data_IF_295769761464
#
_entry.id   IF_295769761464
#
_cell.length_a   1.000
_cell.length_b   1.000
_cell.length_c   1.000
_cell.angle_alpha   90.00
_cell.angle_beta   90.00
_cell.angle_gamma   90.00
#
_symmetry.space_group_name_H-M   'P 1'
#
loop_
_entity.id
_entity.type
_entity.pdbx_description
1 polymer ?
#
# COMPACT_ATOMS: atom_id res chain seq x y z
N UNK A 1 -0.41 25.56 52.15
CA UNK A 1 -0.86 25.65 50.80
C UNK A 1 -0.65 24.77 49.55
N UNK A 2 -1.95 23.59 49.51
CA UNK A 2 -1.67 22.90 48.15
C UNK A 2 -1.70 23.85 46.78
N UNK A 3 -0.81 23.65 45.58
CA UNK A 3 -1.44 24.28 44.64
C UNK A 3 -1.17 22.67 43.49
N UNK A 4 -2.61 22.54 43.29
CA UNK A 4 -2.94 21.43 42.32
C UNK A 4 -2.31 22.14 40.64
N UNK A 5 -2.14 21.55 39.91
CA UNK A 5 -1.62 21.60 38.74
C UNK A 5 -2.28 20.55 37.65
N UNK A 6 -3.46 20.46 38.14
CA UNK A 6 -3.91 19.52 36.49
C UNK A 6 -4.24 20.16 35.30
N UNK A 7 -3.61 21.11 34.75
CA UNK A 7 -3.64 21.49 33.24
C UNK A 7 -2.44 21.67 32.49
N UNK A 8 -2.59 20.04 31.68
CA UNK A 8 -1.60 20.23 30.78
C UNK A 8 -1.75 18.65 30.07
N UNK A 9 -3.27 18.82 29.61
CA UNK A 9 -3.28 17.48 28.87
C UNK A 9 -2.76 18.29 27.55
N UNK A 10 -1.76 17.49 27.48
CA UNK A 10 -1.14 17.68 26.06
C UNK A 10 -1.47 16.86 25.52
N UNK A 11 -2.91 17.41 24.06
CA UNK A 11 -3.21 16.52 23.46
C UNK A 11 -2.34 15.33 22.76
N UNK A 12 -1.82 14.54 23.11
CA UNK A 12 -1.30 13.55 22.11
C UNK A 12 -2.33 13.27 21.20
N UNK A 13 -1.99 14.09 19.77
CA UNK A 13 -2.23 13.07 18.72
C UNK A 13 -1.88 11.94 18.79
N UNK A 14 -2.91 11.26 19.03
CA UNK A 14 -3.20 9.79 19.46
C UNK A 14 -3.79 9.67 17.49
N UNK A 15 -2.86 9.33 16.55
CA UNK A 15 -3.11 8.88 14.96
C UNK A 15 -3.88 7.60 15.12
N UNK A 16 -4.85 7.48 15.56
CA UNK A 16 -5.61 6.00 15.49
C UNK A 16 -5.07 5.86 14.44
N UNK A 17 -4.23 4.34 14.87
CA UNK A 17 -3.47 3.51 13.60
C UNK A 17 -4.54 3.33 12.95
N UNK A 18 -4.31 3.30 11.79
CA UNK A 18 -5.40 2.45 10.65
C UNK A 18 -5.45 0.98 10.59
N UNK A 19 -6.82 1.04 10.90
CA UNK A 19 -6.78 -0.74 10.66
C UNK A 19 -6.84 -1.23 9.37
N UNK A 20 -6.59 -0.85 8.38
CA UNK A 20 -5.66 -1.23 6.98
C UNK A 20 -4.60 -0.77 6.75
N UNK A 21 -3.58 -1.66 6.39
CA UNK A 21 -2.56 -1.49 5.72
C UNK A 21 -2.69 -1.47 4.43
N UNK A 22 -2.41 -0.64 3.12
CA UNK A 22 -2.18 -0.58 2.08
C UNK A 22 -0.93 -0.84 1.56
N UNK A 23 -0.46 -1.83 1.22
CA UNK A 23 1.24 -2.28 0.26
C UNK A 23 0.99 -2.34 -1.05
N UNK A 24 1.63 -1.20 -1.44
CA UNK A 24 1.47 -0.48 -2.68
C UNK A 24 2.63 -0.89 -3.43
N UNK A 25 2.76 -1.31 -4.87
CA UNK A 25 3.27 -2.04 -5.37
C UNK A 25 3.74 -0.09 -6.50
N UNK A 26 4.68 0.16 -7.32
CA UNK A 26 4.66 1.37 -7.75
C UNK A 26 4.84 0.67 -9.39
N UNK A 27 5.96 -0.01 -10.00
CA UNK A 27 6.14 -0.58 -11.04
C UNK A 27 5.03 -1.57 -11.67
N UNK A 28 4.14 -0.90 -13.17
CA UNK A 28 2.93 -1.66 -13.51
C UNK A 28 1.83 -1.34 -12.66
N UNK A 29 1.96 -0.73 -11.51
CA UNK A 29 0.76 -0.11 -10.89
C UNK A 29 0.61 0.91 -11.10
N UNK A 30 1.15 1.75 -10.32
CA UNK A 30 1.41 3.48 -10.52
C UNK A 30 1.99 4.02 -12.11
N UNK A 31 3.12 3.12 -12.37
CA UNK A 31 3.77 3.77 -13.64
C UNK A 31 2.95 2.46 -14.75
N UNK A 32 2.39 3.43 -15.77
CA UNK A 32 1.94 2.02 -16.84
C UNK A 32 3.16 1.85 -17.98
N UNK A 33 3.56 0.44 -17.69
CA UNK A 33 4.68 0.30 -18.33
C UNK A 33 4.54 0.13 -20.28
N UNK A 34 3.42 0.36 -20.32
CA UNK A 34 2.69 0.42 -21.90
C UNK A 34 1.79 1.53 -22.15
N UNK A 35 0.36 1.39 -23.00
CA UNK A 35 0.11 2.37 -23.55
C UNK A 35 -0.15 3.06 -22.94
N UNK A 36 -0.27 4.61 -22.23
CA UNK A 36 -0.72 5.55 -21.65
C UNK A 36 -2.46 5.96 -21.33
N UNK A 37 -2.50 5.85 -20.14
CA UNK A 37 -4.02 6.04 -20.00
C UNK A 37 -4.84 7.27 -20.52
N UNK A 38 -5.94 6.91 -20.86
CA UNK A 38 -6.48 8.21 -21.93
C UNK A 38 -6.66 9.28 -21.03
N UNK A 39 -6.58 9.34 -20.09
CA UNK A 39 -6.48 10.72 -18.87
C UNK A 39 -5.41 10.27 -18.20
N UNK A 40 -4.32 11.28 -18.36
CA UNK A 40 -3.33 11.57 -18.01
C UNK A 40 -2.60 12.81 -17.32
N UNK A 41 -1.74 12.84 -16.11
CA UNK A 41 -0.89 13.98 -15.51
C UNK A 41 0.48 13.24 -15.57
N UNK A 42 1.37 14.40 -16.13
CA UNK A 42 2.85 14.46 -16.47
C UNK A 42 3.10 14.95 -15.46
N UNK A 43 4.17 14.29 -14.51
CA UNK A 43 4.71 14.71 -13.36
C UNK A 43 6.41 14.55 -13.51
N UNK A 44 7.18 15.17 -13.69
CA UNK A 44 8.65 14.87 -14.12
C UNK A 44 8.75 14.51 -15.35
N UNK A 45 9.49 13.38 -15.19
CA UNK A 45 9.29 12.20 -16.45
C UNK A 45 8.55 11.12 -16.52
N UNK A 46 7.66 11.53 -15.65
CA UNK A 46 6.42 9.92 -15.29
C UNK A 46 5.11 10.77 -16.41
N UNK A 47 4.39 9.56 -16.38
CA UNK A 47 3.24 10.02 -17.13
C UNK A 47 2.39 8.97 -15.96
N UNK A 48 1.11 9.34 -15.47
CA UNK A 48 0.30 8.81 -14.19
C UNK A 48 -1.10 9.03 -14.74
N UNK A 49 -2.25 8.13 -14.39
CA UNK A 49 -3.51 8.14 -14.16
C UNK A 49 -3.61 9.70 -13.43
N UNK A 50 -4.47 10.35 -14.25
CA UNK A 50 -4.62 11.95 -13.19
C UNK A 50 -5.74 12.00 -12.06
N UNK A 51 -6.06 10.62 -11.86
CA UNK A 51 -6.84 11.26 -10.59
C UNK A 51 -6.01 9.97 -9.12
N UNK A 52 -4.98 9.66 -9.66
CA UNK A 52 -3.89 8.69 -8.62
C UNK A 52 -3.55 9.88 -7.59
N UNK A 53 -3.38 11.18 -7.92
CA UNK A 53 -2.50 11.81 -6.51
C UNK A 53 -3.86 11.99 -5.90
N UNK A 54 -4.88 12.59 -5.84
CA UNK A 54 -5.75 12.78 -5.54
C UNK A 54 -6.71 11.79 -4.76
N UNK A 55 -6.50 10.43 -5.12
CA UNK A 55 -6.96 9.00 -4.69
C UNK A 55 -5.92 8.46 -3.53
N UNK A 56 -4.67 8.87 -3.88
CA UNK A 56 -3.81 8.53 -2.93
C UNK A 56 -3.29 9.41 -1.53
N UNK A 57 -4.06 10.42 -1.90
CA UNK A 57 -3.97 11.33 -0.43
C UNK A 57 -5.74 11.35 0.36
N UNK A 58 -6.57 11.03 -0.17
CA UNK A 58 -7.99 10.81 0.23
C UNK A 58 -7.59 9.27 0.67
N UNK A 59 -6.93 7.61 0.20
CA UNK A 59 -6.43 6.70 0.87
C UNK A 59 -5.45 6.68 2.24
N UNK A 60 -4.56 7.65 2.18
CA UNK A 60 -3.74 8.22 3.47
C UNK A 60 -4.18 8.42 4.60
N UNK A 61 -5.51 9.04 4.57
CA UNK A 61 -5.93 9.84 5.26
C UNK A 61 -6.89 8.63 5.92
N UNK A 62 -7.41 7.14 5.52
CA UNK A 62 -8.01 6.53 5.90
C UNK A 62 -6.96 4.98 6.10
N UNK A 63 -6.36 4.75 5.80
CA UNK A 63 -5.31 3.55 5.13
C UNK A 63 -4.11 4.39 5.79
N UNK A 64 -3.05 3.28 6.35
CA UNK A 64 -1.63 3.72 6.12
C UNK A 64 -0.71 2.73 4.94
N UNK A 65 -0.56 3.85 3.99
CA UNK A 65 -0.03 2.95 2.98
C UNK A 65 1.99 3.12 2.79
N UNK A 66 2.36 1.32 2.59
CA UNK A 66 3.97 1.13 2.35
C UNK A 66 3.82 1.07 0.87
N UNK A 67 5.09 1.45 0.56
CA UNK A 67 5.35 1.29 -0.57
C UNK A 67 6.19 -0.16 -0.73
N UNK A 68 5.63 -1.07 -1.67
CA UNK A 68 6.45 -2.67 -2.07
C UNK A 68 7.14 -2.26 -3.24
N UNK A 69 7.58 -1.47 -3.81
CA UNK A 69 7.88 -1.43 -4.99
C UNK A 69 9.71 -2.15 -5.12
N UNK A 70 9.92 -2.91 -6.70
CA UNK A 70 11.01 -3.74 -6.95
C UNK A 70 11.91 -2.96 -7.38
N UNK A 71 11.62 -1.41 -7.55
CA UNK A 71 13.02 -0.16 -8.00
C UNK A 71 12.76 0.30 -6.66
N UNK A 72 13.35 0.34 -5.72
CA UNK A 72 13.09 1.04 -4.48
C UNK A 72 14.16 2.09 -4.34
N UNK A 73 14.97 2.53 -5.00
CA UNK A 73 15.66 3.68 -5.42
C UNK A 73 14.40 4.70 -6.27
N UNK A 74 13.97 4.42 -7.13
CA UNK A 74 13.14 5.05 -8.14
C UNK A 74 11.68 5.41 -7.13
N UNK A 75 10.97 4.33 -6.30
CA UNK A 75 10.07 4.80 -5.43
C UNK A 75 10.27 5.98 -4.53
N UNK A 76 11.60 6.39 -4.22
CA UNK A 76 11.47 7.89 -3.12
C UNK A 76 11.47 9.05 -4.26
N UNK A 77 11.95 8.58 -5.59
CA UNK A 77 11.47 9.79 -6.34
C UNK A 77 9.92 9.74 -6.79
N UNK A 78 9.33 8.70 -7.04
CA UNK A 78 7.93 8.36 -7.56
C UNK A 78 7.07 9.18 -6.64
N UNK A 79 7.47 9.22 -5.09
CA UNK A 79 6.62 9.74 -3.79
C UNK A 79 6.68 11.16 -3.93
N UNK A 80 8.32 11.89 -4.36
CA UNK A 80 8.47 13.03 -4.30
C UNK A 80 7.70 13.61 -5.58
N UNK A 81 7.44 12.68 -6.61
CA UNK A 81 7.16 13.63 -7.56
C UNK A 81 5.46 13.55 -7.66
N UNK A 82 4.88 12.43 -6.93
CA UNK A 82 3.65 12.67 -7.22
C UNK A 82 3.04 13.53 -5.56
N UNK A 83 3.79 14.44 -4.90
CA UNK A 83 3.90 14.92 -3.85
C UNK A 83 3.07 14.23 -2.90
N UNK A 84 3.48 12.85 -2.82
CA UNK A 84 2.89 11.69 -1.59
C UNK A 84 3.70 11.67 -0.75
N UNK A 85 3.12 11.24 0.71
CA UNK A 85 3.85 10.82 1.51
C UNK A 85 3.43 9.32 1.90
N UNK A 86 3.83 8.91 2.11
CA UNK A 86 3.98 6.91 3.11
C UNK A 86 3.89 7.13 4.78
N UNK A 87 3.59 6.11 4.75
CA UNK A 87 3.57 5.38 6.31
C UNK A 87 5.40 5.19 6.23
N UNK A 88 6.11 3.90 4.86
CA UNK A 88 7.04 3.97 4.61
C UNK A 88 7.59 3.07 3.48
N UNK A 89 8.49 2.20 3.60
CA UNK A 89 8.99 1.16 2.67
C UNK A 89 9.40 0.14 2.94
N UNK A 90 8.49 -1.14 2.31
CA UNK A 90 9.12 -2.57 2.50
C UNK A 90 10.34 -2.78 2.13
N UNK A 91 11.47 -2.72 2.67
CA UNK A 91 12.95 -3.06 2.41
C UNK A 91 12.92 -4.90 1.30
N UNK A 92 13.35 -4.70 0.96
CA UNK A 92 13.90 -6.16 -0.03
C UNK A 92 15.08 -6.74 -0.37
N UNK A 93 15.86 -5.66 -0.01
CA UNK A 93 17.64 -5.79 0.14
C UNK A 93 18.21 -6.11 1.03
N UNK A 94 17.45 -6.62 2.37
CA UNK A 94 18.10 -6.96 3.35
C UNK A 94 17.81 -8.56 3.98
N UNK A 95 16.84 -9.30 2.58
CA UNK A 95 16.69 -10.45 2.71
C UNK A 95 17.98 -11.17 1.63
N UNK A 96 18.37 -11.35 2.03
CA UNK A 96 19.88 -11.93 1.74
C UNK A 96 19.92 -13.67 1.54
N UNK A 97 18.90 -14.34 1.72
CA UNK A 97 18.50 -15.43 1.18
C UNK A 97 17.92 -16.03 0.51
N UNK A 98 17.30 -15.06 -0.39
CA UNK A 98 16.86 -15.41 -2.22
C UNK A 98 17.64 -15.27 -3.37
N UNK A 99 18.35 -16.01 -3.63
CA UNK A 99 18.62 -15.54 -5.20
C UNK A 99 17.53 -15.10 -6.51
N UNK A 100 16.77 -15.40 -5.90
CA UNK A 100 15.67 -14.92 -6.93
C UNK A 100 14.63 -13.06 -6.27
N UNK A 101 14.76 -12.45 -6.93
CA UNK A 101 14.28 -11.22 -6.20
C UNK A 101 12.97 -11.03 -6.70
N UNK A 102 12.40 -11.87 -7.10
CA UNK A 102 10.83 -11.85 -6.75
C UNK A 102 9.77 -12.09 -5.44
N UNK A 103 11.13 -13.60 -5.01
CA UNK A 103 10.57 -14.44 -3.73
C UNK A 103 11.09 -13.76 -2.61
N UNK A 104 12.18 -12.28 -2.39
CA UNK A 104 12.81 -11.54 -1.78
C UNK A 104 11.80 -10.78 -1.22
N UNK A 105 10.92 -10.20 -2.49
CA UNK A 105 9.54 -9.12 -2.33
C UNK A 105 8.36 -10.01 -1.53
N UNK A 106 7.95 -11.30 -1.88
CA UNK A 106 7.29 -11.80 -0.96
C UNK A 106 7.11 -12.33 -0.10
N UNK A 107 8.44 -12.68 0.72
CA UNK A 107 8.77 -13.23 1.81
C UNK A 107 9.02 -11.74 2.79
N UNK A 108 9.63 -10.69 2.36
CA UNK A 108 9.29 -9.66 3.14
C UNK A 108 8.29 -9.48 3.29
N UNK A 109 6.87 -8.99 2.12
CA UNK A 109 5.28 -8.82 2.38
C UNK A 109 5.09 -9.79 3.55
N UNK A 110 5.32 -11.00 3.71
CA UNK A 110 4.88 -11.96 4.29
C UNK A 110 4.92 -11.82 5.92
N UNK A 111 6.34 -11.62 6.17
CA UNK A 111 6.95 -11.55 7.18
C UNK A 111 6.67 -9.88 7.65
N UNK A 112 6.53 -8.68 7.31
CA UNK A 112 5.45 -7.46 7.68
C UNK A 112 4.00 -7.87 7.92
N UNK A 113 3.46 -8.43 6.92
CA UNK A 113 1.83 -9.05 7.44
C UNK A 113 1.77 -10.09 8.83
N UNK A 114 3.33 -10.86 9.16
CA UNK A 114 2.78 -11.62 10.32
C UNK A 114 3.42 -10.70 11.60
N UNK A 115 4.08 -9.12 11.87
CA UNK A 115 4.36 -8.65 12.53
C UNK A 115 2.87 -7.40 12.60
N UNK A 116 1.92 -7.62 11.97
CA UNK A 116 1.03 -6.54 11.52
C UNK A 116 -0.19 -7.80 11.77
N UNK A 117 -0.23 -9.12 12.55
CA UNK A 117 -1.73 -9.85 12.06
C UNK A 117 -2.80 -9.26 12.58
N UNK A 118 -3.21 -8.20 13.30
CA UNK A 118 -3.60 -7.52 14.08
C UNK A 118 -4.63 -6.62 12.83
N UNK A 119 -4.32 -6.83 12.15
CA UNK A 119 -4.75 -4.95 11.23
C UNK A 119 -5.19 -6.17 9.97
N UNK A 120 -6.10 -5.30 8.85
CA UNK A 120 -6.55 -6.16 7.12
C UNK A 120 -5.88 -5.29 6.35
N UNK A 121 -5.34 -5.78 5.40
CA UNK A 121 -4.35 -5.46 4.35
C UNK A 121 -5.31 -5.56 3.06
N UNK A 122 -4.47 -4.27 2.15
CA UNK A 122 -4.61 -4.46 0.61
C UNK A 122 -3.61 -4.88 0.22
N UNK A 123 -3.09 -5.50 -1.18
CA UNK A 123 -2.13 -5.06 -1.67
C UNK A 123 -1.94 -5.27 -3.28
N UNK A 124 -1.94 -3.94 -3.52
CA UNK A 124 -2.25 -4.11 -5.02
C UNK A 124 -0.55 -4.04 -5.68
N UNK A 125 -0.59 -4.86 -6.89
CA UNK A 125 0.49 -5.88 -7.17
C UNK A 125 0.25 -5.82 -8.61
N UNK A 126 0.51 -5.56 -9.88
CA UNK A 126 0.25 -5.88 -11.29
C UNK A 126 0.99 -7.48 -11.13
N UNK A 127 1.64 -7.99 -10.72
CA UNK A 127 2.42 -9.31 -10.61
C UNK A 127 1.81 -10.25 -9.64
N UNK A 128 0.75 -9.87 -8.49
CA UNK A 128 0.40 -10.64 -7.27
C UNK A 128 0.17 -11.82 -7.59
N UNK A 129 -0.47 -12.23 -8.79
CA UNK A 129 -0.82 -14.17 -9.06
C UNK A 129 0.74 -15.08 -9.28
N UNK A 130 1.89 -14.40 -9.57
CA UNK A 130 2.88 -14.99 -9.40
C UNK A 130 3.23 -14.78 -7.63
N UNK A 131 2.70 -14.71 -7.09
CA UNK A 131 2.79 -14.64 -5.09
C UNK A 131 1.72 -15.27 -4.57
N UNK A 132 0.45 -15.77 -5.55
CA UNK A 132 -0.48 -16.46 -4.75
C UNK A 132 0.08 -17.87 -4.47
N UNK A 133 0.59 -17.91 -3.23
CA UNK A 133 1.18 -19.13 -2.52
C UNK A 133 0.17 -19.91 -2.02
N UNK A 134 0.32 -21.46 -2.41
CA UNK A 134 0.03 -22.57 -1.82
C UNK A 134 -1.40 -22.22 -0.78
N UNK A 135 -2.47 -23.62 -0.87
CA UNK A 135 -3.87 -23.68 0.32
C UNK A 135 -3.11 -23.56 1.41
N UNK A 136 -2.12 -23.38 2.25
CA UNK A 136 -2.01 -23.30 3.48
C UNK A 136 -0.57 -22.19 3.95
N UNK A 137 -0.95 -20.82 3.23
CA UNK A 137 -0.07 -19.69 3.45
C UNK A 137 -1.37 -18.58 4.35
N UNK A 138 -0.33 -18.04 5.29
CA UNK A 138 -0.80 -16.41 6.00
C UNK A 138 -1.76 -16.14 4.42
N UNK A 139 -1.51 -15.55 3.32
CA UNK A 139 -2.11 -14.64 2.55
C UNK A 139 -3.03 -15.84 2.26
N UNK A 140 -3.53 -16.94 2.00
CA UNK A 140 -4.33 -17.32 2.00
C UNK A 140 -5.75 -17.37 3.18
N UNK A 141 -5.23 -17.41 4.37
CA UNK A 141 -6.15 -17.26 6.10
C UNK A 141 -6.22 -15.92 5.66
N UNK A 142 -5.47 -15.39 5.90
CA UNK A 142 -6.05 -13.45 5.71
C UNK A 142 -7.44 -13.13 4.16
N UNK A 143 -7.10 -13.55 3.34
CA UNK A 143 -7.99 -13.80 2.32
C UNK A 143 -9.81 -14.26 2.27
N UNK A 144 -9.42 -15.62 2.99
CA UNK A 144 -10.26 -16.39 3.35
C UNK A 144 -11.24 -15.55 4.42
N UNK A 145 -10.72 -15.14 5.21
CA UNK A 145 -11.04 -14.45 6.27
C UNK A 145 -11.58 -12.96 6.10
N UNK A 146 -11.69 -12.57 4.79
CA UNK A 146 -11.87 -11.25 4.63
C UNK A 146 -11.21 -10.13 4.86
N UNK A 147 -10.21 -10.44 5.40
CA UNK A 147 -8.50 -9.71 5.87
C UNK A 147 -7.77 -8.99 5.20
N UNK A 148 -7.46 -9.35 3.88
CA UNK A 148 -6.62 -9.45 3.03
C UNK A 148 -7.54 -9.24 1.52
N UNK A 149 -7.44 -7.73 1.23
CA UNK A 149 -8.04 -7.65 -0.50
C UNK A 149 -6.82 -7.60 -1.52
N UNK A 150 -7.05 -8.46 -2.17
CA UNK A 150 -5.44 -8.30 -3.71
C UNK A 150 -6.17 -7.52 -4.94
N UNK A 151 -5.65 -6.33 -5.02
CA UNK A 151 -5.22 -5.85 -6.75
C UNK A 151 -4.50 -6.31 -7.23
N UNK A 152 -5.05 -6.29 -8.38
CA UNK A 152 -4.07 -6.55 -9.61
C UNK A 152 -4.64 -5.88 -11.21
N UNK A 153 -3.47 -4.70 -11.16
CA UNK A 153 -3.48 -4.25 -12.15
C UNK A 153 -3.41 -4.89 -13.25
N UNK A 154 -3.51 -4.49 -14.46
CA UNK A 154 -2.75 -4.78 -15.86
C UNK A 154 -2.00 -3.20 -15.86
N UNK A 155 -0.40 -4.19 -15.78
CA UNK A 155 0.89 -3.68 -15.71
C UNK A 155 0.94 -2.32 -16.83
N UNK A 156 0.38 -2.73 -18.19
CA UNK A 156 0.73 -1.79 -19.27
C UNK A 156 -0.42 -0.58 -19.33
N UNK A 157 -1.21 -0.70 -17.88
CA UNK A 157 -2.17 0.99 -17.97
C UNK A 157 -2.21 1.16 -16.75
N UNK A 158 -1.66 0.15 -15.46
CA UNK A 158 -1.74 0.96 -14.70
C UNK A 158 -3.08 0.43 -13.98
N UNK A 159 -3.17 1.02 -12.65
CA UNK A 159 -4.57 1.08 -11.52
C UNK A 159 -5.71 1.43 -11.96
N UNK A 160 -6.64 0.92 -12.28
CA UNK A 160 -7.91 1.76 -12.75
C UNK A 160 -8.82 2.50 -12.07
N UNK A 161 -9.81 2.97 -12.50
CA UNK A 161 -10.75 4.06 -11.58
C UNK A 161 -11.63 2.93 -10.82
N UNK A 162 -11.76 1.91 -11.19
CA UNK A 162 -12.99 0.70 -10.68
C UNK A 162 -12.11 0.19 -9.27
N UNK A 163 -10.90 -0.04 -9.70
CA UNK A 163 -10.06 -0.78 -8.91
C UNK A 163 -9.12 0.43 -7.34
N UNK A 164 -9.61 1.26 -7.72
CA UNK A 164 -9.04 2.10 -6.64
C UNK A 164 -10.56 2.11 -5.89
N UNK A 165 -11.35 2.41 -6.55
CA UNK A 165 -13.03 2.79 -6.22
C UNK A 165 -13.15 1.05 -5.22
N UNK A 166 -12.33 -0.16 -5.79
CA UNK A 166 -12.39 -1.13 -5.03
C UNK A 166 -12.11 -1.23 -3.53
N UNK A 167 -10.51 -0.66 -3.86
CA UNK A 167 -9.85 -0.42 -2.84
C UNK A 167 -10.49 0.68 -1.74
N UNK A 168 -11.03 1.72 -2.08
CA UNK A 168 -11.22 2.75 -0.98
C UNK A 168 -12.70 1.79 -0.29
N UNK A 169 -13.55 1.15 -0.95
CA UNK A 169 -14.76 0.85 -0.44
C UNK A 169 -14.48 -0.52 0.75
N UNK A 170 -13.25 -1.36 0.54
CA UNK A 170 -12.99 -2.04 1.33
C UNK A 170 -12.42 -1.66 2.41
N UNK A 171 -11.36 -0.50 2.55
CA UNK A 171 -11.14 0.37 3.35
C UNK A 171 -11.82 0.76 4.35
N UNK A 172 -13.31 1.55 3.46
CA UNK A 172 -14.45 1.81 4.55
C UNK A 172 -15.22 1.25 4.74
N UNK A 173 -15.23 -0.40 4.45
CA UNK A 173 -15.95 -1.28 5.16
C UNK A 173 -15.40 -1.86 6.41
N UNK A 174 -13.80 -2.44 7.03
CA UNK A 174 -13.55 -2.36 7.54
C UNK A 174 -13.51 -1.41 8.74
N UNK A 175 -13.16 -0.35 8.23
CA UNK A 175 -13.14 0.88 9.21
C UNK A 175 -14.94 0.64 9.99
N UNK A 176 -15.43 0.84 9.05
CA UNK A 176 -17.36 1.14 9.40
C UNK A 176 -17.81 -0.69 10.63
N UNK A 177 -17.28 -1.14 10.33
CA UNK A 177 -17.92 -2.70 11.11
C UNK A 177 -17.32 -2.90 12.00
N UNK A 178 -16.98 -2.15 12.84
CA UNK A 178 -16.32 -1.92 14.03
C UNK A 178 -16.64 -0.53 14.88
#
# INVERSE_FOLDING_TARGET
>A
MKLSFSWLFKKKNERKMSKVIVLLDVDGVLLAMGQQPENTLKVGKMVYDANLPAWLQKLSQIAEIYWCSSWQDQSEQFAHDLGFSSAGYIGFSDLKRTKNYFWGKLEAIEHFMIEHQNQSFVLIDDNANSWLIEESSLLTDLQKNGRLLVIKPFAYTGISEDEMNKVTNYVDHINKSQ
#
